data_IF_144455746678
#
_entry.id   IF_144455746678
#
_cell.length_a   1.000
_cell.length_b   1.000
_cell.length_c   1.000
_cell.angle_alpha   90.00
_cell.angle_beta   90.00
_cell.angle_gamma   90.00
#
_symmetry.space_group_name_H-M   'P 1'
#
loop_
_entity.id
_entity.type
_entity.pdbx_description
1 polymer ?
#
# COMPACT_ATOMS: atom_id res chain seq x y z
N UNK A 1 6.77 -8.17 -16.71
CA UNK A 1 7.94 -7.57 -16.50
C UNK A 1 8.91 -7.63 -15.39
N UNK A 2 9.18 -6.72 -14.80
CA UNK A 2 10.30 -7.27 -13.03
C UNK A 2 8.99 -6.08 -12.34
N UNK A 3 9.06 -6.30 -11.29
CA UNK A 3 8.28 -6.02 -10.24
C UNK A 3 9.18 -4.63 -9.66
N UNK A 4 8.18 -3.90 -9.12
CA UNK A 4 8.64 -2.92 -8.18
C UNK A 4 7.97 -2.02 -7.04
N UNK A 5 8.76 -2.63 -5.90
CA UNK A 5 7.65 -2.51 -4.54
C UNK A 5 7.81 -0.48 -4.19
N UNK A 6 6.95 -0.65 -3.28
CA UNK A 6 7.58 1.16 -3.00
C UNK A 6 6.07 1.02 -1.56
N UNK A 7 7.27 1.59 -0.29
CA UNK A 7 6.45 2.27 0.64
C UNK A 7 6.40 3.74 0.64
N UNK A 8 5.48 3.93 0.94
CA UNK A 8 5.32 5.95 1.27
C UNK A 8 3.96 6.61 1.95
N UNK A 9 4.40 7.61 1.82
CA UNK A 9 3.28 8.54 2.75
C UNK A 9 2.08 8.64 1.60
N UNK A 10 0.92 8.93 2.38
CA UNK A 10 0.02 9.07 1.30
C UNK A 10 -0.37 10.03 0.40
N UNK A 11 -0.23 11.23 1.68
CA UNK A 11 0.07 12.77 0.81
C UNK A 11 0.55 12.46 -0.39
N UNK A 12 1.60 11.78 -0.97
CA UNK A 12 2.11 12.40 -2.46
C UNK A 12 1.56 10.82 -3.08
N UNK A 13 0.57 10.33 -2.84
CA UNK A 13 -0.06 9.58 -4.13
C UNK A 13 -0.49 10.30 -5.23
N UNK A 14 -0.82 10.85 -5.34
CA UNK A 14 -1.30 12.06 -6.49
C UNK A 14 0.33 11.91 -7.78
N UNK A 15 1.54 12.73 -6.92
CA UNK A 15 2.52 12.58 -7.22
C UNK A 15 3.62 11.37 -8.03
N UNK A 16 2.91 10.18 -7.01
CA UNK A 16 3.73 8.37 -6.83
C UNK A 16 3.06 7.96 -8.38
N UNK A 17 1.25 8.12 -8.40
CA UNK A 17 1.38 7.52 -9.70
C UNK A 17 1.42 7.73 -10.57
N UNK A 18 1.29 9.52 -10.70
CA UNK A 18 1.72 10.29 -11.82
C UNK A 18 3.05 9.68 -12.79
N UNK A 19 3.65 9.61 -11.79
CA UNK A 19 5.32 9.71 -12.05
C UNK A 19 5.46 8.21 -12.49
N UNK A 20 5.20 6.81 -11.53
CA UNK A 20 5.12 5.75 -12.30
C UNK A 20 4.80 5.61 -13.02
N UNK A 21 3.25 5.64 -13.87
CA UNK A 21 2.58 5.87 -14.96
C UNK A 21 3.70 6.18 -16.12
N UNK A 22 3.95 7.28 -16.06
CA UNK A 22 5.17 7.92 -16.68
C UNK A 22 6.41 7.50 -17.34
N UNK A 23 7.10 6.56 -15.90
CA UNK A 23 8.10 5.66 -16.19
C UNK A 23 8.03 4.03 -16.33
N UNK A 24 6.73 4.49 -17.01
CA UNK A 24 6.20 2.53 -17.60
C UNK A 24 6.13 1.48 -16.09
N UNK A 25 5.79 2.22 -15.05
CA UNK A 25 5.63 1.25 -14.31
C UNK A 25 4.19 1.59 -13.87
N UNK A 26 3.59 0.28 -14.22
CA UNK A 26 2.16 0.03 -13.93
C UNK A 26 1.82 -0.21 -12.57
N UNK A 27 1.06 0.72 -11.64
CA UNK A 27 0.69 0.26 -10.49
C UNK A 27 -0.22 -0.61 -10.62
N UNK A 28 -0.02 -1.64 -10.07
CA UNK A 28 -0.82 -3.17 -9.71
C UNK A 28 -1.58 -3.45 -8.91
N UNK A 29 -0.93 -3.49 -7.37
CA UNK A 29 -1.99 -3.55 -6.11
C UNK A 29 -1.49 -2.63 -5.38
N UNK A 30 -2.21 -1.74 -4.57
CA UNK A 30 -2.20 -0.56 -3.50
C UNK A 30 -3.04 -1.20 -2.63
N UNK A 31 -2.23 -0.73 -1.37
CA UNK A 31 -2.83 -1.50 0.31
C UNK A 31 -2.06 -0.32 0.84
N UNK A 32 -3.47 0.44 1.57
CA UNK A 32 -3.81 1.77 2.52
C UNK A 32 -3.32 1.41 4.19
N UNK A 33 -2.33 1.84 4.71
CA UNK A 33 -1.74 0.94 6.05
C UNK A 33 -2.70 2.35 7.37
N UNK A 34 -3.61 1.97 7.65
CA UNK A 34 -4.11 2.82 9.19
C UNK A 34 -3.66 2.32 10.59
N UNK A 35 -2.67 3.48 11.16
CA UNK A 35 -2.72 3.53 12.74
C UNK A 35 -3.80 2.58 13.82
N UNK A 36 -5.07 2.79 13.26
CA UNK A 36 -5.89 2.73 14.08
C UNK A 36 -7.50 2.66 13.22
N UNK A 37 -8.40 1.52 12.86
CA UNK A 37 -9.37 1.60 12.11
C UNK A 37 -10.31 2.92 11.85
N UNK A 38 -9.99 3.43 12.67
CA UNK A 38 -10.81 5.22 13.05
C UNK A 38 -9.65 6.26 12.53
N UNK A 39 -8.55 6.33 12.49
CA UNK A 39 -7.79 7.38 11.61
C UNK A 39 -7.55 7.16 10.09
N UNK A 40 -6.50 8.38 10.13
CA UNK A 40 -6.64 8.70 8.64
C UNK A 40 -5.03 7.36 8.17
N UNK A 41 -4.98 7.05 7.18
CA UNK A 41 -3.73 5.96 6.27
C UNK A 41 -2.59 6.93 6.77
N UNK A 42 -1.23 6.71 7.49
CA UNK A 42 -0.50 7.36 7.52
C UNK A 42 1.05 6.51 6.23
N UNK A 43 0.94 5.10 5.86
CA UNK A 43 1.68 4.65 4.91
C UNK A 43 0.66 4.06 3.67
N UNK A 44 1.03 4.05 2.44
CA UNK A 44 0.95 3.59 1.49
C UNK A 44 1.71 1.92 0.64
N UNK A 45 1.26 0.91 0.61
CA UNK A 45 2.27 -0.16 -0.42
C UNK A 45 1.73 -0.67 -1.56
N UNK A 46 3.02 0.04 -2.58
CA UNK A 46 2.64 -0.52 -3.88
C UNK A 46 3.51 -1.55 -3.95
N UNK A 47 2.71 -2.55 -5.16
CA UNK A 47 3.75 -3.24 -6.39
C UNK A 47 3.03 -2.53 -7.43
N UNK A 48 4.16 -2.59 -8.40
CA UNK A 48 3.89 -1.92 -9.94
C UNK A 48 5.15 -2.92 -11.11
N UNK A 49 4.31 -3.01 -12.29
CA UNK A 49 5.44 -4.00 -12.70
C UNK A 49 5.46 -3.16 -14.50
N UNK A 50 6.55 -2.79 -14.67
CA UNK A 50 7.12 -2.70 -16.18
C UNK A 50 6.61 -2.74 -16.86
N UNK A 51 5.74 -2.15 -18.17
CA UNK A 51 5.44 -2.50 -18.98
C UNK A 51 4.14 -3.28 -18.59
N UNK A 52 3.58 -3.16 -17.59
CA UNK A 52 2.31 -3.49 -17.85
C UNK A 52 1.38 -2.91 -17.98
N UNK A 53 -0.17 -3.31 -18.34
CA UNK A 53 -1.48 -3.26 -18.56
C UNK A 53 -2.20 -2.03 -17.43
N UNK A 54 -2.33 -0.94 -18.07
CA UNK A 54 -3.65 -0.38 -16.79
C UNK A 54 -4.20 -1.23 -15.92
N UNK A 55 -4.27 -1.37 -14.50
CA UNK A 55 -5.12 -2.00 -14.01
C UNK A 55 -4.44 -1.99 -12.49
N UNK A 56 -5.24 -1.21 -11.13
CA UNK A 56 -4.84 -1.43 -9.73
C UNK A 56 -5.73 -1.79 -9.32
N UNK A 57 -5.63 -2.91 -8.27
CA UNK A 57 -6.58 -3.21 -7.35
C UNK A 57 -5.92 -3.22 -6.14
N UNK A 58 -7.02 -2.22 -5.41
CA UNK A 58 -7.11 -1.62 -3.81
C UNK A 58 -7.02 -2.47 -3.13
N UNK A 59 -6.52 -3.26 -2.21
CA UNK A 59 -6.86 -4.73 -1.51
C UNK A 59 -7.49 -3.26 0.08
N UNK A 60 -8.18 -4.30 0.55
CA UNK A 60 -8.27 -4.30 2.56
C UNK A 60 -7.30 -3.34 2.75
N UNK A 61 -7.89 -2.37 3.60
CA UNK A 61 -6.54 -1.55 4.35
C UNK A 61 -5.80 -2.53 5.52
N UNK A 62 -4.76 -2.31 5.61
CA UNK A 62 -3.43 -3.17 6.34
C UNK A 62 -4.12 -2.08 7.91
N UNK A 63 -4.97 -2.63 9.31
CA UNK A 63 -5.00 -1.75 10.38
C UNK A 63 -3.76 -2.47 11.56
N UNK A 64 -3.17 -1.69 11.41
CA UNK A 64 -1.73 -1.79 12.97
C UNK A 64 -2.68 -2.22 14.06
N UNK A 65 -3.16 -1.38 14.76
CA UNK A 65 -3.53 -1.41 16.04
C UNK A 65 -5.23 -1.73 16.28
N UNK A 66 -5.12 -2.40 17.55
CA UNK A 66 -6.83 -2.42 17.59
C UNK A 66 -6.65 -1.20 19.06
N UNK A 67 -7.98 -1.42 19.32
CA UNK A 67 -8.61 0.19 20.35
C UNK A 67 -7.82 -0.23 21.61
N UNK A 68 -7.83 -1.22 21.96
CA UNK A 68 -6.60 -1.60 23.12
C UNK A 68 -5.03 -1.20 22.90
N UNK A 69 -4.63 -0.90 21.79
CA UNK A 69 -3.37 -0.35 21.40
C UNK A 69 -2.50 -1.46 21.33
N UNK A 70 -2.97 -3.07 21.25
CA UNK A 70 -2.39 -4.35 20.52
C UNK A 70 -2.23 -4.20 19.04
N UNK A 71 -1.22 -5.32 18.99
CA UNK A 71 -1.08 -5.73 17.20
C UNK A 71 -2.30 -6.58 16.50
N UNK A 72 -3.07 -5.67 16.00
CA UNK A 72 -3.88 -6.68 14.85
C UNK A 72 -3.69 -8.20 14.88
N UNK A 73 -4.81 -9.19 14.49
CA UNK A 73 -4.44 -10.49 14.19
C UNK A 73 -3.31 -10.50 13.05
N UNK A 74 -3.94 -9.82 12.00
CA UNK A 74 -3.53 -9.93 10.49
C UNK A 74 -2.14 -9.70 10.88
N UNK A 75 -1.90 -8.04 11.28
CA UNK A 75 -0.39 -7.73 11.37
C UNK A 75 0.64 -8.60 12.06
N UNK A 76 -0.03 -9.49 13.28
CA UNK A 76 0.69 -10.47 14.12
C UNK A 76 1.17 -11.60 12.90
N UNK A 77 0.35 -11.62 12.05
CA UNK A 77 0.35 -13.30 11.21
C UNK A 77 1.90 -12.53 10.01
N UNK A 78 1.55 -10.96 10.00
CA UNK A 78 2.84 -10.96 8.70
C UNK A 78 4.28 -10.51 9.62
N UNK A 79 4.19 -10.24 10.75
CA UNK A 79 5.45 -9.93 11.59
C UNK A 79 6.31 -11.28 12.21
N UNK A 80 4.92 -12.43 12.83
CA UNK A 80 5.56 -13.42 12.95
C UNK A 80 5.25 -14.73 12.22
N UNK A 81 4.62 -14.61 11.21
CA UNK A 81 4.35 -15.99 10.25
C UNK A 81 5.52 -15.55 9.22
#
# INVERSE_FOLDING_TARGET
GGHFYMVHRPMRLPEILTKLCAAGLEPKRMRLVYPYADKEPNMVLLDCVRGGAPELRVEPPLIVYEKDGTYTPELKQIYYE
#
